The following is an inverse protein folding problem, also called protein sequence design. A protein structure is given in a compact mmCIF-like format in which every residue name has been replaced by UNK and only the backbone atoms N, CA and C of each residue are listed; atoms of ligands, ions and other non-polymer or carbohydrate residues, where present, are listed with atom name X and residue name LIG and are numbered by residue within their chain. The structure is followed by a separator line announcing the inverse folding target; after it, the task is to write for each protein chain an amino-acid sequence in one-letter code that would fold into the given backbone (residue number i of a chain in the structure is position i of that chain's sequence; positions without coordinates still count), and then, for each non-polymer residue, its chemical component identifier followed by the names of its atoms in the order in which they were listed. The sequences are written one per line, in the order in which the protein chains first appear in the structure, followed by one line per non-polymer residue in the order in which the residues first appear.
data_IF_128375029671
#
_entry.id   IF_128375029671
#
_cell.length_a   1.000
_cell.length_b   1.000
_cell.length_c   1.000
_cell.angle_alpha   90.00
_cell.angle_beta   90.00
_cell.angle_gamma   90.00
#
_symmetry.space_group_name_H-M   'P 1'
#
loop_
_entity.id
_entity.type
_entity.pdbx_description
1 polymer ?
#
# COMPACT_ATOMS: atom_id res chain seq x y z
N UNK A 1 -24.80 -36.77 -46.11
CA UNK A 1 -23.09 -36.06 -46.34
C UNK A 1 -22.75 -35.75 -44.92
N UNK A 2 -21.38 -36.64 -44.68
CA UNK A 2 -20.91 -36.49 -43.63
C UNK A 2 -19.97 -35.31 -43.72
N UNK A 3 -19.89 -34.29 -42.89
CA UNK A 3 -19.01 -33.19 -42.69
C UNK A 3 -17.41 -33.79 -42.69
N UNK A 4 -16.38 -33.20 -43.12
CA UNK A 4 -15.04 -33.36 -43.19
C UNK A 4 -14.71 -33.51 -41.51
N UNK A 5 -13.66 -34.13 -41.15
CA UNK A 5 -12.84 -33.89 -39.79
C UNK A 5 -12.04 -32.43 -40.03
N UNK A 6 -12.22 -32.07 -38.96
CA UNK A 6 -11.07 -30.57 -38.64
C UNK A 6 -9.94 -30.63 -39.25
N UNK A 7 -8.56 -29.49 -39.29
CA UNK A 7 -7.53 -30.64 -39.10
C UNK A 7 -6.76 -29.79 -38.17
N UNK A 8 -5.64 -30.66 -38.03
CA UNK A 8 -5.16 -30.26 -36.27
C UNK A 8 -5.56 -28.74 -36.49
N UNK A 9 -5.51 -28.33 -35.12
CA UNK A 9 -5.39 -26.36 -34.64
C UNK A 9 -3.75 -27.03 -34.74
N UNK A 10 -2.79 -25.68 -34.52
CA UNK A 10 -1.30 -25.74 -34.37
C UNK A 10 -0.90 -25.90 -32.71
N UNK A 11 -0.44 -27.01 -32.31
CA UNK A 11 0.04 -27.01 -30.98
C UNK A 11 0.62 -25.52 -30.84
N UNK A 12 0.02 -25.14 -29.15
CA UNK A 12 0.39 -24.28 -28.50
C UNK A 12 1.44 -25.26 -27.57
N UNK A 13 2.38 -25.08 -27.63
CA UNK A 13 3.58 -25.56 -26.99
C UNK A 13 3.32 -24.72 -25.82
N UNK A 14 2.97 -25.35 -24.44
CA UNK A 14 3.25 -24.70 -22.99
C UNK A 14 4.74 -25.08 -22.70
N UNK A 15 5.34 -23.76 -22.59
CA UNK A 15 6.50 -23.51 -22.17
C UNK A 15 6.20 -23.31 -20.70
N UNK A 16 6.60 -24.25 -19.96
CA UNK A 16 7.07 -24.42 -18.96
C UNK A 16 8.55 -22.94 -18.80
N UNK A 17 8.55 -21.58 -18.79
CA UNK A 17 9.49 -21.03 -19.20
C UNK A 17 10.52 -21.29 -17.81
N UNK A 18 11.30 -22.16 -17.58
CA UNK A 18 12.31 -22.54 -16.95
C UNK A 18 13.84 -21.76 -17.56
N UNK A 19 13.06 -20.41 -17.91
CA UNK A 19 14.38 -19.48 -18.31
C UNK A 19 14.49 -18.03 -17.63
N UNK A 20 15.88 -17.48 -17.74
CA UNK A 20 15.70 -16.42 -16.91
C UNK A 20 14.72 -15.12 -17.71
N UNK A 21 14.24 -15.39 -18.31
CA UNK A 21 13.05 -14.50 -19.58
C UNK A 21 11.73 -14.42 -19.14
N UNK A 22 11.23 -13.52 -18.41
CA UNK A 22 9.68 -13.51 -17.71
C UNK A 22 9.09 -12.48 -19.26
N UNK A 23 7.58 -13.03 -19.73
CA UNK A 23 7.40 -11.96 -20.90
C UNK A 23 7.35 -10.84 -20.42
N UNK A 24 6.25 -10.47 -19.03
CA UNK A 24 5.41 -9.53 -18.89
C UNK A 24 6.73 -8.36 -18.46
N UNK A 25 7.65 -8.67 -17.77
CA UNK A 25 8.81 -7.82 -17.26
C UNK A 25 9.53 -7.26 -18.87
N UNK A 26 9.06 -8.39 -20.04
CA UNK A 26 9.75 -7.59 -21.46
C UNK A 26 8.53 -6.94 -21.52
N UNK A 27 7.88 -7.50 -21.90
CA UNK A 27 6.84 -6.11 -21.70
C UNK A 27 5.73 -4.65 -21.22
N UNK A 28 6.62 -4.85 -19.96
CA UNK A 28 6.82 -3.96 -18.98
C UNK A 28 7.52 -2.63 -19.80
N UNK A 29 8.98 -3.43 -19.84
CA UNK A 29 10.22 -2.50 -20.28
C UNK A 29 9.79 -1.92 -21.94
N UNK A 30 8.96 -3.02 -22.60
CA UNK A 30 8.78 -2.58 -24.09
C UNK A 30 8.05 -1.28 -23.94
N UNK A 31 6.86 -1.23 -23.25
CA UNK A 31 5.68 -0.01 -22.74
C UNK A 31 6.35 1.34 -22.48
N UNK A 32 7.82 0.88 -21.47
CA UNK A 32 8.29 2.09 -20.65
C UNK A 32 9.29 2.69 -22.16
N UNK A 33 9.73 1.89 -23.21
CA UNK A 33 10.58 1.99 -24.06
C UNK A 33 9.47 3.20 -25.39
N UNK A 34 8.25 2.49 -25.78
CA UNK A 34 7.22 2.69 -26.67
C UNK A 34 6.39 4.20 -25.96
N UNK A 35 6.24 4.57 -24.97
CA UNK A 35 5.91 5.71 -24.13
C UNK A 35 7.04 7.05 -24.50
N UNK A 36 8.07 6.39 -24.15
CA UNK A 36 9.19 7.85 -24.44
C UNK A 36 9.72 7.98 -25.77
N UNK A 37 9.05 6.96 -26.60
CA UNK A 37 9.35 7.22 -28.19
C UNK A 37 7.61 8.12 -28.60
N UNK A 38 7.00 7.73 -27.95
CA UNK A 38 5.49 8.57 -28.03
C UNK A 38 5.49 9.67 -27.46
N UNK A 39 6.32 10.29 -26.84
CA UNK A 39 5.79 11.34 -26.24
C UNK A 39 7.46 11.89 -25.74
N UNK A 40 8.15 12.01 -26.43
CA UNK A 40 9.75 12.17 -26.23
C UNK A 40 10.07 13.81 -25.40
N UNK A 41 9.16 15.37 -25.95
CA UNK A 41 9.12 16.32 -25.60
C UNK A 41 8.71 16.09 -24.11
N UNK A 42 7.90 15.73 -24.03
CA UNK A 42 7.17 15.56 -22.37
C UNK A 42 7.94 15.06 -21.40
N UNK A 43 8.77 14.05 -21.48
CA UNK A 43 9.77 13.50 -20.75
C UNK A 43 11.06 14.35 -20.36
N UNK A 44 11.52 14.52 -22.43
CA UNK A 44 12.70 15.16 -21.80
C UNK A 44 12.72 16.97 -21.12
N UNK A 45 11.53 17.47 -20.97
CA UNK A 45 10.97 18.33 -20.08
C UNK A 45 10.67 18.03 -18.91
N UNK A 46 10.36 16.98 -19.04
CA UNK A 46 10.37 16.37 -17.23
C UNK A 46 11.10 16.73 -16.09
N UNK A 47 10.49 17.12 -14.78
CA UNK A 47 11.09 17.90 -13.67
C UNK A 47 10.71 17.61 -12.63
N UNK A 48 10.85 16.81 -11.37
CA UNK A 48 10.65 16.44 -10.34
C UNK A 48 9.79 17.70 -9.22
N UNK A 49 8.50 17.76 -8.82
CA UNK A 49 7.74 19.26 -8.04
C UNK A 49 8.46 19.83 -7.62
N UNK A 50 8.57 20.66 -6.97
CA UNK A 50 9.27 21.63 -5.59
C UNK A 50 8.69 20.85 -4.44
N UNK A 51 7.64 20.18 -4.43
CA UNK A 51 7.63 19.21 -3.05
C UNK A 51 8.11 17.77 -3.16
N UNK A 52 9.03 17.76 -3.97
CA UNK A 52 10.19 16.57 -3.98
C UNK A 52 11.34 16.09 -3.04
N UNK A 53 11.44 15.43 -2.50
CA UNK A 53 12.16 14.97 -1.48
C UNK A 53 13.67 14.93 -2.03
N UNK A 54 14.44 15.22 -1.37
CA UNK A 54 16.09 14.61 -1.83
C UNK A 54 16.43 13.17 -1.65
N UNK A 55 17.30 13.37 -2.74
CA UNK A 55 18.29 11.60 -2.12
C UNK A 55 18.77 11.38 -0.89
N UNK A 56 18.53 10.20 -0.01
CA UNK A 56 18.97 10.24 1.15
C UNK A 56 20.49 9.55 1.12
N UNK A 57 20.78 8.72 -0.11
CA UNK A 57 22.08 8.21 -0.69
C UNK A 57 23.20 9.37 -1.54
N UNK A 58 24.08 9.97 -0.88
CA UNK A 58 25.02 10.37 -1.50
C UNK A 58 25.31 9.86 -3.41
N UNK A 59 25.44 10.74 -4.34
CA UNK A 59 25.76 10.48 -5.48
C UNK A 59 26.79 9.73 -5.93
N UNK A 60 28.20 10.28 -5.18
CA UNK A 60 29.44 10.04 -4.68
C UNK A 60 30.04 8.70 -3.73
N UNK A 61 28.86 8.48 -3.05
CA UNK A 61 28.75 7.67 -1.78
C UNK A 61 29.00 6.04 -2.55
N UNK A 62 29.72 5.39 -3.90
CA UNK A 62 29.86 4.30 -4.09
C UNK A 62 30.26 3.10 -3.16
N UNK A 63 31.38 3.85 -2.24
CA UNK A 63 32.15 2.79 -1.93
C UNK A 63 32.06 2.39 -0.87
N UNK A 64 30.35 2.97 -0.42
CA UNK A 64 29.90 2.36 0.61
C UNK A 64 28.61 1.49 0.45
N UNK A 65 28.44 0.37 0.63
CA UNK A 65 29.56 -0.70 0.83
C UNK A 65 30.12 -1.11 -0.12
N UNK A 66 31.44 -1.26 0.42
CA UNK A 66 32.42 -2.04 -0.80
C UNK A 66 32.12 -3.27 -1.39
N UNK A 67 30.92 -4.11 -1.23
CA UNK A 67 30.80 -5.14 -1.66
C UNK A 67 29.80 -4.95 -2.71
N UNK A 68 29.03 -3.69 -2.47
CA UNK A 68 27.90 -3.30 -3.94
C UNK A 68 28.98 -2.91 -4.60
N UNK A 69 29.64 -1.80 -4.32
CA UNK A 69 30.56 -1.36 -5.20
C UNK A 69 31.08 -2.69 -6.19
N UNK A 70 31.82 -3.39 -5.50
CA UNK A 70 32.34 -4.87 -6.45
C UNK A 70 31.86 -5.19 -7.56
N UNK A 71 30.48 -5.73 -7.29
CA UNK A 71 29.47 -6.32 -7.36
C UNK A 71 29.22 -5.29 -8.72
N UNK A 72 28.68 -4.38 -8.62
CA UNK A 72 28.36 -3.54 -9.75
C UNK A 72 29.83 -2.97 -10.41
N UNK A 73 30.54 -2.73 -10.06
CA UNK A 73 32.05 -2.70 -11.12
C UNK A 73 31.89 -3.87 -11.86
N UNK A 74 32.03 -5.15 -11.54
CA UNK A 74 32.44 -6.12 -12.27
C UNK A 74 30.91 -7.20 -12.76
N UNK A 75 30.11 -6.69 -12.81
CA UNK A 75 28.55 -7.12 -13.04
C UNK A 75 27.17 -6.05 -13.02
N UNK A 76 27.46 -4.94 -13.46
CA UNK A 76 27.00 -4.49 -13.46
C UNK A 76 24.93 -4.50 -13.37
N UNK A 77 24.81 -5.48 -14.40
CA UNK A 77 23.77 -5.77 -14.83
C UNK A 77 22.92 -6.81 -13.73
N UNK A 78 23.90 -7.31 -12.90
CA UNK A 78 23.02 -8.43 -11.58
C UNK A 78 22.36 -7.11 -10.49
N UNK A 79 23.00 -6.15 -10.22
CA UNK A 79 22.62 -4.47 -9.75
C UNK A 79 21.67 -4.29 -9.97
N UNK A 80 21.44 -3.77 -11.42
CA UNK A 80 20.59 -3.62 -12.44
C UNK A 80 18.94 -3.94 -12.30
N UNK A 81 19.74 -5.80 -12.73
CA UNK A 81 18.46 -6.85 -12.28
C UNK A 81 18.00 -6.68 -10.77
N UNK A 82 18.31 -6.81 -9.49
CA UNK A 82 18.31 -6.68 -8.44
C UNK A 82 17.68 -5.23 -7.94
N UNK A 83 18.00 -4.18 -8.41
CA UNK A 83 17.48 -3.12 -7.96
C UNK A 83 15.99 -2.82 -9.05
N UNK A 84 15.90 -3.29 -10.03
CA UNK A 84 14.99 -3.19 -11.09
C UNK A 84 13.37 -4.52 -10.40
N UNK A 85 13.94 -5.57 -9.73
CA UNK A 85 13.01 -6.51 -9.04
C UNK A 85 12.78 -5.87 -7.74
N UNK A 86 13.67 -5.01 -6.69
CA UNK A 86 13.11 -4.49 -5.92
C UNK A 86 11.86 -3.72 -6.13
N UNK A 87 12.04 -2.46 -6.65
CA UNK A 87 11.13 -1.66 -7.41
C UNK A 87 10.17 -2.13 -8.09
N UNK A 88 9.73 -2.91 -8.95
CA UNK A 88 8.54 -3.10 -9.26
C UNK A 88 8.13 -4.91 -9.22
N UNK A 89 8.23 -5.70 -8.50
CA UNK A 89 8.17 -7.51 -8.14
C UNK A 89 7.70 -7.26 -6.72
N UNK A 90 9.25 -7.57 -5.58
CA UNK A 90 9.18 -8.03 -4.62
C UNK A 90 10.11 -6.82 -3.89
N UNK A 91 9.38 -5.76 -2.52
CA UNK A 91 10.48 -5.50 -1.73
C UNK A 91 11.35 -6.20 -1.60
N UNK A 92 11.26 -7.39 -0.52
CA UNK A 92 11.86 -8.59 -0.22
C UNK A 92 12.88 -9.41 -1.04
N UNK A 93 12.42 -8.77 -2.14
CA UNK A 93 13.52 -9.97 -3.07
C UNK A 93 13.09 -11.42 -3.13
N UNK A 94 12.17 -11.88 -2.89
CA UNK A 94 10.99 -13.14 -3.17
C UNK A 94 11.38 -13.54 -4.51
N UNK A 95 12.04 -14.74 -4.87
CA UNK A 95 11.91 -15.07 -6.54
C UNK A 95 12.69 -14.10 -7.08
N UNK A 96 13.65 -13.87 -6.56
CA UNK A 96 14.48 -12.45 -7.18
C UNK A 96 15.62 -14.11 -7.37
N UNK A 97 16.19 -14.03 -8.99
CA UNK A 97 17.10 -14.77 -9.69
C UNK A 97 18.21 -13.62 -10.15
N UNK A 98 19.62 -13.94 -9.86
CA UNK A 98 20.45 -12.99 -10.65
C UNK A 98 20.41 -12.90 -11.63
N UNK A 99 20.19 -13.86 -12.93
CA UNK A 99 20.04 -13.19 -14.02
C UNK A 99 18.42 -13.77 -14.35
N UNK A 100 17.59 -12.37 -14.75
CA UNK A 100 16.32 -12.23 -15.07
C UNK A 100 16.38 -11.19 -16.53
N UNK A 101 15.27 -11.04 -16.78
CA UNK A 101 15.06 -10.21 -17.91
C UNK A 101 16.06 -8.92 -17.82
N UNK A 102 15.30 -8.24 -16.90
CA UNK A 102 16.29 -6.91 -16.49
C UNK A 102 17.81 -6.92 -16.66
N UNK A 103 18.58 -8.08 -16.17
CA UNK A 103 19.99 -8.09 -16.08
C UNK A 103 19.85 -8.80 -17.33
N UNK A 104 19.27 -9.16 -18.28
CA UNK A 104 19.87 -9.43 -19.60
C UNK A 104 19.51 -8.21 -20.62
N UNK A 105 18.23 -7.64 -20.53
CA UNK A 105 17.91 -6.24 -21.11
C UNK A 105 19.15 -5.55 -20.64
N UNK A 106 19.66 -5.33 -19.80
CA UNK A 106 21.21 -4.36 -19.19
C UNK A 106 21.96 -5.02 -20.01
N UNK A 107 22.49 -6.16 -20.02
CA UNK A 107 23.92 -7.35 -20.75
C UNK A 107 23.83 -6.53 -22.31
N UNK A 108 22.48 -6.38 -22.84
CA UNK A 108 22.74 -6.35 -24.38
C UNK A 108 22.93 -5.30 -24.42
N UNK A 109 22.06 -4.00 -23.60
CA UNK A 109 22.15 -2.51 -23.83
C UNK A 109 24.08 -2.29 -23.65
N UNK A 110 24.16 -2.91 -22.96
CA UNK A 110 25.84 -2.91 -22.81
C UNK A 110 26.71 -3.17 -24.04
N UNK A 111 26.71 -4.37 -24.71
CA UNK A 111 26.71 -4.87 -25.54
C UNK A 111 27.09 -3.56 -27.16
N UNK A 112 26.21 -3.03 -26.98
CA UNK A 112 25.83 -1.66 -27.91
C UNK A 112 25.88 -0.61 -27.63
N UNK A 113 26.81 -0.67 -26.57
CA UNK A 113 27.13 0.99 -25.99
C UNK A 113 26.14 1.87 -25.62
N UNK A 114 24.26 1.35 -25.01
CA UNK A 114 22.69 1.71 -25.02
C UNK A 114 22.69 1.41 -23.52
N UNK A 115 23.71 1.36 -22.74
CA UNK A 115 23.02 0.96 -21.27
C UNK A 115 22.61 2.23 -20.40
N UNK A 116 22.89 3.57 -21.16
CA UNK A 116 22.87 4.58 -20.19
C UNK A 116 21.27 4.70 -20.17
N UNK A 117 20.55 3.97 -21.32
CA UNK A 117 19.04 4.70 -21.57
C UNK A 117 18.22 3.78 -20.59
N UNK A 118 18.16 2.20 -20.24
CA UNK A 118 17.77 1.67 -19.61
C UNK A 118 17.93 2.35 -17.92
N UNK A 119 19.27 2.19 -18.00
CA UNK A 119 19.65 2.97 -16.50
C UNK A 119 19.51 4.46 -16.17
N UNK A 120 18.94 5.42 -17.00
CA UNK A 120 18.35 6.66 -16.79
C UNK A 120 16.72 6.00 -16.96
N UNK A 121 15.99 5.24 -17.46
CA UNK A 121 14.78 5.07 -17.62
C UNK A 121 14.37 4.58 -15.81
N UNK A 122 15.64 3.48 -15.62
CA UNK A 122 14.87 2.98 -14.05
C UNK A 122 15.55 4.81 -13.12
N UNK A 123 15.98 4.92 -13.15
CA UNK A 123 16.19 6.20 -12.43
C UNK A 123 14.87 6.76 -12.77
N UNK A 124 14.72 7.53 -13.57
CA UNK A 124 13.01 8.57 -13.55
C UNK A 124 11.83 7.51 -12.91
N UNK A 125 11.99 5.88 -13.28
CA UNK A 125 10.86 5.32 -12.43
C UNK A 125 10.92 5.23 -10.81
N UNK A 126 12.30 5.54 -10.43
CA UNK A 126 12.54 5.26 -9.01
C UNK A 126 12.70 6.82 -8.35
N UNK A 127 12.65 7.73 -9.19
CA UNK A 127 11.73 9.19 -8.98
C UNK A 127 10.29 9.60 -8.59
N UNK A 128 9.94 8.99 -9.62
CA UNK A 128 8.51 8.94 -9.79
C UNK A 128 7.98 8.25 -8.90
N UNK A 129 8.24 7.15 -8.18
CA UNK A 129 7.36 6.13 -7.35
C UNK A 129 7.85 6.67 -5.76
N UNK A 130 9.27 7.37 -6.05
CA UNK A 130 9.55 7.99 -4.49
C UNK A 130 9.64 9.31 -3.91
N UNK A 131 8.90 10.25 -5.48
CA UNK A 131 8.70 11.69 -5.40
C UNK A 131 10.11 12.46 -5.09
N UNK A 132 11.05 11.91 -5.91
CA UNK A 132 12.63 12.54 -5.66
C UNK A 132 13.21 13.49 -6.24
N UNK A 133 13.54 14.49 -6.08
CA UNK A 133 14.20 15.42 -6.62
C UNK A 133 14.96 14.62 -8.16
N UNK A 134 14.84 15.67 -8.92
CA UNK A 134 15.22 15.47 -10.32
C UNK A 134 14.70 15.91 -11.96
N UNK A 135 15.19 15.23 -13.21
CA UNK A 135 14.80 15.88 -14.02
C UNK A 135 15.48 14.65 -15.20
N UNK A 136 15.03 14.61 -16.39
CA UNK A 136 15.33 13.44 -17.44
C UNK A 136 17.01 13.93 -18.13
N UNK A 137 17.12 14.88 -17.88
CA UNK A 137 18.56 15.38 -18.39
C UNK A 137 19.69 15.11 -17.45
N UNK A 138 18.81 15.09 -16.22
CA UNK A 138 19.64 14.81 -15.22
C UNK A 138 20.31 13.06 -14.85
N UNK A 139 19.11 12.67 -15.28
CA UNK A 139 19.17 11.11 -15.51
C UNK A 139 19.93 10.51 -16.34
N UNK A 140 19.74 11.36 -17.58
CA UNK A 140 20.70 11.19 -18.80
C UNK A 140 22.24 10.95 -18.28
N UNK A 141 22.55 12.46 -17.70
CA UNK A 141 23.99 12.31 -17.48
C UNK A 141 24.16 12.38 -16.59
N UNK A 142 23.73 11.58 -15.41
CA UNK A 142 24.47 10.29 -14.17
C UNK A 142 24.36 9.48 -14.47
N UNK A 143 23.52 8.37 -15.37
CA UNK A 143 23.57 7.30 -16.14
C UNK A 143 24.57 7.64 -17.31
N UNK A 144 24.93 8.63 -18.25
CA UNK A 144 25.71 8.11 -19.36
C UNK A 144 27.66 8.92 -18.44
N UNK A 145 27.74 9.69 -17.62
CA UNK A 145 28.77 10.10 -16.55
C UNK A 145 29.62 9.28 -15.86
N UNK A 146 28.47 8.98 -14.96
CA UNK A 146 28.99 7.85 -14.13
C UNK A 146 27.61 6.63 -13.79
N UNK A 147 27.83 5.79 -14.63
CA UNK A 147 26.89 4.74 -14.74
C UNK A 147 26.84 3.99 -13.29
N UNK A 148 27.83 3.75 -12.64
CA UNK A 148 28.26 2.83 -11.79
C UNK A 148 27.72 3.67 -10.23
N UNK A 149 28.14 5.26 -10.35
CA UNK A 149 27.74 5.74 -8.95
C UNK A 149 26.10 6.01 -9.22
N UNK A 150 25.24 5.86 -10.16
CA UNK A 150 24.25 6.42 -10.45
C UNK A 150 23.36 4.49 -9.85
N UNK A 151 23.98 4.06 -10.73
CA UNK A 151 23.52 2.36 -10.08
C UNK A 151 23.36 2.26 -8.83
N UNK A 152 24.43 2.39 -8.24
CA UNK A 152 24.84 2.02 -6.68
C UNK A 152 23.85 3.31 -6.25
N UNK A 153 23.74 4.37 -6.00
CA UNK A 153 22.64 5.21 -5.50
C UNK A 153 21.40 4.99 -5.60
N UNK A 154 21.22 4.56 -7.16
CA UNK A 154 19.64 3.94 -7.34
C UNK A 154 18.74 2.63 -5.98
N UNK A 155 20.28 1.77 -6.29
CA UNK A 155 19.83 0.22 -5.63
C UNK A 155 20.19 0.81 -3.73
N UNK A 156 20.82 1.59 -3.39
CA UNK A 156 20.72 1.97 -2.03
C UNK A 156 19.28 2.82 -1.42
N UNK A 157 18.89 3.42 -2.38
CA UNK A 157 17.81 4.09 -2.49
C UNK A 157 16.73 3.21 -2.10
N UNK A 158 16.82 2.34 -3.30
CA UNK A 158 15.79 1.48 -3.20
C UNK A 158 15.71 0.59 -2.26
N UNK A 159 16.62 0.15 -1.39
CA UNK A 159 16.63 -0.71 -0.29
C UNK A 159 16.19 -0.22 0.93
N UNK A 160 16.71 1.27 1.05
CA UNK A 160 16.51 2.27 1.88
C UNK A 160 14.76 2.76 1.88
N UNK A 161 14.71 3.05 1.08
CA UNK A 161 12.75 2.92 0.80
C UNK A 161 12.06 1.99 0.86
N UNK A 162 12.37 1.13 0.13
CA UNK A 162 11.81 -0.04 0.36
C UNK A 162 11.77 -0.77 1.94
N UNK A 163 12.75 -0.46 2.46
CA UNK A 163 12.72 -1.24 4.15
C UNK A 163 12.12 -0.12 5.05
N UNK A 164 11.99 1.05 4.78
CA UNK A 164 11.64 2.29 5.02
C UNK A 164 9.83 1.49 5.17
N UNK A 165 9.26 1.62 3.70
CA UNK A 165 7.63 1.16 3.13
C UNK A 165 7.38 0.11 3.59
N UNK A 166 8.65 -1.23 4.11
CA UNK A 166 8.36 -2.06 4.87
C UNK A 166 8.08 -2.29 6.41
N UNK A 167 9.20 -0.86 6.73
CA UNK A 167 8.81 -0.86 8.29
C UNK A 167 7.86 0.13 8.62
N UNK A 168 6.60 0.41 7.34
CA UNK A 168 5.42 1.22 7.63
C UNK A 168 4.62 0.10 7.33
N UNK A 169 4.89 -0.67 6.48
CA UNK A 169 3.96 -1.95 6.05
C UNK A 169 3.82 -3.10 7.08
N UNK A 170 5.03 -3.77 7.60
CA UNK A 170 5.00 -4.26 9.21
C UNK A 170 4.67 -3.07 10.37
N UNK A 171 3.35 -3.19 10.06
CA UNK A 171 2.36 -1.79 11.47
C UNK A 171 3.23 -0.55 11.29
N UNK A 172 3.05 0.01 10.70
CA UNK A 172 2.92 1.68 10.90
C UNK A 172 4.05 1.84 12.50
N UNK A 173 5.09 1.89 12.23
CA UNK A 173 5.95 2.32 13.53
C UNK A 173 5.69 4.17 13.77
N UNK A 174 4.53 4.12 14.62
CA UNK A 174 4.57 4.67 15.88
C UNK A 174 6.16 5.54 15.39
N UNK A 175 6.15 6.88 15.49
CA UNK A 175 7.14 7.98 15.42
C UNK A 175 6.83 8.05 16.81
N UNK A 176 7.89 8.21 17.36
CA UNK A 176 8.44 8.22 19.03
C UNK A 176 7.40 9.69 19.94
N UNK A 177 6.61 9.87 18.88
CA UNK A 177 5.66 11.04 19.11
C UNK A 177 4.63 11.01 19.25
N UNK A 178 4.01 9.58 19.18
CA UNK A 178 2.71 8.88 19.05
C UNK A 178 2.76 7.78 20.63
N UNK A 179 2.61 9.20 21.42
CA UNK A 179 1.84 8.84 22.70
C UNK A 179 0.85 8.54 22.51
N UNK A 180 0.59 7.34 22.62
CA UNK A 180 -1.21 6.93 23.21
C UNK A 180 -0.66 7.82 24.58
N UNK A 181 -1.68 8.43 24.62
CA UNK A 181 -2.14 9.74 25.64
C UNK A 181 -2.97 8.55 26.73
N UNK A 182 -2.99 7.89 27.40
CA UNK A 182 -4.03 7.09 28.47
C UNK A 182 -4.54 8.63 28.98
N UNK A 183 -5.46 8.60 29.74
CA UNK A 183 -5.95 9.24 30.91
C UNK A 183 -5.69 10.95 30.79
N UNK A 184 -6.13 11.70 29.91
CA UNK A 184 -6.07 12.93 30.23
C UNK A 184 -7.67 13.00 29.96
N UNK A 185 -8.27 13.83 30.81
CA UNK A 185 -9.41 15.07 30.74
C UNK A 185 -9.38 15.54 29.20
N UNK A 186 -10.59 15.87 29.03
CA UNK A 186 -10.78 17.07 27.27
C UNK A 186 -10.03 17.76 28.11
N UNK A 187 -8.52 18.73 27.32
CA UNK A 187 -7.66 19.81 27.89
C UNK A 187 -8.40 20.70 26.78
N UNK A 188 -9.29 20.84 25.93
CA UNK A 188 -9.86 22.30 25.88
C UNK A 188 -11.11 21.63 25.24
N UNK A 189 -12.08 22.56 25.70
CA UNK A 189 -13.77 22.89 25.37
C UNK A 189 -13.71 23.43 23.87
N UNK A 190 -14.73 23.52 22.67
CA UNK A 190 -15.48 22.12 23.12
C UNK A 190 -14.49 20.96 22.51
N UNK A 191 -15.48 20.09 22.59
CA UNK A 191 -14.35 18.96 21.33
C UNK A 191 -15.97 17.90 20.82
N UNK A 192 -15.49 16.83 20.03
CA UNK A 192 -16.10 15.66 19.43
C UNK A 192 -16.16 14.60 20.75
N UNK A 193 -17.19 13.97 21.18
CA UNK A 193 -17.28 12.79 21.70
C UNK A 193 -17.72 12.08 20.81
N UNK A 194 -17.75 10.53 20.72
CA UNK A 194 -17.55 10.17 19.66
C UNK A 194 -17.77 8.11 20.35
N UNK A 195 -18.83 7.80 20.61
CA UNK A 195 -19.40 6.87 21.57
C UNK A 195 -19.34 5.09 20.36
N UNK A 196 -18.81 4.05 20.39
CA UNK A 196 -18.62 3.16 19.65
C UNK A 196 -18.75 1.94 20.37
N UNK A 197 -20.44 1.89 20.26
CA UNK A 197 -21.28 0.53 20.80
C UNK A 197 -21.76 -0.18 19.76
N UNK A 198 -23.19 -0.88 19.75
CA UNK A 198 -23.17 -1.72 18.88
C UNK A 198 -23.83 -1.15 17.31
N UNK A 199 -23.88 0.47 17.90
CA UNK A 199 -24.08 1.37 16.74
C UNK A 199 -22.93 2.42 16.95
N UNK A 200 -22.78 3.70 16.53
CA UNK A 200 -22.27 4.50 16.69
C UNK A 200 -22.68 6.01 17.22
N UNK A 201 -22.76 6.89 17.90
CA UNK A 201 -23.11 8.19 18.42
C UNK A 201 -22.03 9.00 18.53
N UNK A 202 -22.40 10.40 18.04
CA UNK A 202 -21.54 11.68 18.06
C UNK A 202 -22.39 12.58 18.61
N UNK A 203 -21.52 13.18 19.32
CA UNK A 203 -21.55 14.29 20.39
C UNK A 203 -20.71 15.59 20.65
N UNK A 204 -21.57 16.18 20.64
CA UNK A 204 -20.96 17.74 21.04
C UNK A 204 -20.96 18.39 22.19
N UNK A 205 -19.54 18.42 22.98
CA UNK A 205 -19.62 18.59 24.69
C UNK A 205 -19.05 19.91 23.83
N UNK A 206 -19.97 21.15 24.61
CA UNK A 206 -19.83 22.45 25.01
C UNK A 206 -18.93 23.41 26.10
N UNK A 207 -18.70 24.17 26.19
CA UNK A 207 -18.10 25.00 27.30
C UNK A 207 -18.41 24.52 28.52
N UNK A 208 -19.94 24.61 28.82
CA UNK A 208 -20.09 24.06 29.96
C UNK A 208 -20.32 22.63 30.41
N UNK A 209 -19.99 21.82 29.75
CA UNK A 209 -20.07 20.50 29.92
C UNK A 209 -21.63 19.69 29.59
N UNK A 210 -22.39 20.90 28.54
CA UNK A 210 -23.40 20.28 27.85
C UNK A 210 -23.39 19.80 26.92
N UNK A 211 -23.69 18.60 26.63
CA UNK A 211 -23.55 17.16 25.90
C UNK A 211 -25.16 16.83 24.65
N UNK A 212 -24.31 17.52 23.10
CA UNK A 212 -25.34 17.55 22.83
C UNK A 212 -24.94 16.30 21.78
N UNK A 213 -26.62 15.27 21.18
CA UNK A 213 -26.40 14.48 20.23
C UNK A 213 -26.32 15.20 18.91
N UNK A 214 -25.18 14.69 17.86
CA UNK A 214 -25.08 15.47 16.91
C UNK A 214 -25.27 14.71 15.46
N UNK A 215 -25.38 13.82 15.67
CA UNK A 215 -25.50 12.13 15.05
C UNK A 215 -25.00 10.26 15.18
N UNK A 216 -25.35 9.81 14.59
CA UNK A 216 -25.38 8.61 14.27
C UNK A 216 -24.57 7.61 13.30
N UNK A 217 -24.27 6.63 13.82
CA UNK A 217 -24.45 5.63 12.04
C UNK A 217 -24.72 4.10 13.15
N UNK A 218 -25.67 3.17 12.18
CA UNK A 218 -25.49 2.27 12.63
C UNK A 218 -24.45 1.57 12.29
N UNK A 219 -23.23 1.73 11.33
CA UNK A 219 -22.45 0.81 11.26
C UNK A 219 -21.37 0.84 12.45
N UNK A 220 -21.80 -0.04 13.04
CA UNK A 220 -20.72 0.03 14.68
C UNK A 220 -20.41 -1.31 14.98
N UNK A 221 -19.81 -1.54 16.07
CA UNK A 221 -19.30 -3.05 16.91
C UNK A 221 -20.54 -4.08 16.25
N UNK A 222 -22.04 -3.96 16.50
CA UNK A 222 -22.78 -5.09 15.87
C UNK A 222 -22.48 -5.67 14.62
N UNK A 223 -22.67 -4.07 13.98
CA UNK A 223 -22.21 -4.70 12.08
C UNK A 223 -21.36 -5.26 11.60
N UNK A 224 -19.90 -4.83 12.73
CA UNK A 224 -18.64 -5.87 12.21
C UNK A 224 -18.85 -7.19 12.68
N UNK A 225 -18.71 -7.29 14.46
CA UNK A 225 -19.39 -8.63 14.75
C UNK A 225 -20.69 -9.51 14.19
N UNK A 226 -21.10 -8.83 13.39
CA UNK A 226 -22.44 -9.83 13.02
C UNK A 226 -21.88 -10.15 11.39
N UNK A 227 -21.02 -8.98 10.43
CA UNK A 227 -20.74 -9.71 9.52
C UNK A 227 -19.65 -10.68 9.70
N UNK A 228 -18.86 -10.33 10.55
CA UNK A 228 -17.91 -11.56 10.91
C UNK A 228 -17.97 -12.92 11.27
N UNK A 229 -19.03 -12.93 11.69
CA UNK A 229 -20.24 -14.25 12.27
C UNK A 229 -20.49 -14.85 11.02
N UNK A 230 -20.97 -14.18 10.04
CA UNK A 230 -21.89 -14.66 8.88
C UNK A 230 -20.53 -15.04 7.78
N UNK A 231 -19.53 -14.43 7.72
CA UNK A 231 -18.42 -14.44 6.81
C UNK A 231 -17.00 -15.32 7.26
N UNK A 232 -16.50 -15.75 8.54
CA UNK A 232 -15.62 -16.34 8.79
C UNK A 232 -16.20 -17.26 9.70
N UNK A 233 -15.20 -18.16 10.17
CA UNK A 233 -15.24 -19.26 11.45
C UNK A 233 -15.29 -18.17 12.77
N UNK A 234 -14.76 -17.50 12.87
CA UNK A 234 -14.80 -16.64 14.26
C UNK A 234 -15.65 -16.40 15.04
N UNK A 235 -15.75 -17.10 16.78
CA UNK A 235 -17.09 -16.87 17.34
C UNK A 235 -16.99 -15.80 18.14
N UNK A 236 -16.22 -15.55 18.65
CA UNK A 236 -15.77 -14.23 19.91
C UNK A 236 -15.41 -12.95 19.37
N UNK A 237 -15.31 -11.67 20.03
CA UNK A 237 -14.97 -10.23 19.22
C UNK A 237 -13.38 -11.08 19.81
N UNK A 238 -12.56 -11.34 20.33
CA UNK A 238 -11.32 -11.28 20.85
C UNK A 238 -10.81 -11.99 19.63
N UNK A 239 -11.44 -13.06 19.22
CA UNK A 239 -10.94 -13.97 17.93
C UNK A 239 -10.69 -13.42 16.84
N UNK A 240 -12.05 -12.42 16.27
CA UNK A 240 -12.43 -11.68 15.50
C UNK A 240 -11.21 -10.94 15.44
N UNK A 241 -10.79 -10.25 16.68
CA UNK A 241 -9.73 -9.30 16.76
C UNK A 241 -8.01 -9.41 16.32
N UNK A 242 -8.19 -11.05 17.01
CA UNK A 242 -6.78 -11.55 17.10
C UNK A 242 -6.35 -12.33 15.33
N UNK A 243 -7.62 -12.56 14.75
CA UNK A 243 -7.46 -12.97 13.55
C UNK A 243 -7.01 -11.49 12.46
N UNK A 244 -7.85 -10.48 12.90
CA UNK A 244 -7.42 -9.08 12.53
C UNK A 244 -6.06 -8.62 12.48
N UNK A 245 -4.96 -9.12 13.47
CA UNK A 245 -4.11 -8.75 13.56
C UNK A 245 -3.06 -9.21 13.17
N UNK A 246 -3.84 -10.77 12.36
CA UNK A 246 -2.73 -11.30 11.34
C UNK A 246 -3.07 -11.48 10.23
N UNK A 247 -4.28 -11.00 9.84
CA UNK A 247 -4.63 -10.70 8.55
C UNK A 247 -3.54 -9.42 7.72
N UNK A 248 -4.37 -9.38 6.20
CA UNK A 248 -3.74 -8.28 5.48
C UNK A 248 -5.05 -8.37 4.32
N UNK A 249 -5.74 -6.93 4.69
CA UNK A 249 -6.41 -6.64 3.82
C UNK A 249 -5.92 -6.76 2.73
N UNK A 250 -5.18 -6.04 1.96
CA UNK A 250 -4.60 -5.93 0.76
C UNK A 250 -5.26 -7.38 -0.32
N UNK A 251 -5.16 -8.79 0.68
CA UNK A 251 -5.57 -9.85 -0.05
C UNK A 251 -7.49 -9.71 -0.59
N UNK A 252 -8.14 -8.86 -0.08
CA UNK A 252 -9.16 -9.00 -0.51
C UNK A 252 -9.76 -7.37 -0.77
N UNK A 253 -9.44 -6.63 -0.14
CA UNK A 253 -9.66 -5.06 -0.75
C UNK A 253 -8.90 -4.80 -1.70
N UNK A 254 -9.22 -3.84 -2.89
CA UNK A 254 -8.91 -2.81 -3.66
C UNK A 254 -8.33 -1.96 -3.30
N UNK A 255 -6.65 -1.72 -3.56
CA UNK A 255 -6.26 -0.56 -2.45
C UNK A 255 -5.35 0.56 -3.69
N UNK A 256 -5.64 1.71 -3.75
CA UNK A 256 -5.79 2.68 -4.71
C UNK A 256 -4.03 2.57 -5.44
N UNK A 257 -2.80 1.63 -5.23
CA UNK A 257 -2.01 0.64 -5.51
C UNK A 257 -2.20 0.31 -6.84
N UNK A 258 -3.50 -0.83 -6.16
CA UNK A 258 -4.17 -1.63 -7.37
C UNK A 258 -4.93 -1.00 -8.53
N UNK A 259 -5.15 0.19 -8.31
CA UNK A 259 -5.73 1.49 -9.55
C UNK A 259 -4.61 2.36 -10.29
N UNK A 260 -3.66 2.74 -9.58
CA UNK A 260 -2.85 2.87 -9.88
C UNK A 260 -1.24 3.01 -10.44
N UNK A 261 -1.03 2.14 -9.53
CA UNK A 261 0.37 1.67 -9.80
C UNK A 261 1.27 2.05 -8.62
N UNK A 262 0.74 3.51 -7.99
CA UNK A 262 1.43 4.27 -7.25
C UNK A 262 0.54 5.49 -6.53
N UNK A 263 0.99 6.19 -5.39
CA UNK A 263 0.55 7.01 -5.09
C UNK A 263 -0.43 7.93 -5.97
N UNK A 264 -1.33 8.53 -5.71
CA UNK A 264 -2.29 9.12 -6.41
C UNK A 264 -2.43 10.76 -5.62
N UNK A 265 -1.09 11.47 -5.99
CA UNK A 265 -0.47 12.87 -5.29
C UNK A 265 -1.69 13.64 -5.67
N UNK A 266 -2.38 13.84 -6.87
CA UNK A 266 -3.10 14.82 -7.28
C UNK A 266 -4.48 15.34 -6.30
N UNK A 267 -4.81 13.93 -5.86
CA UNK A 267 -5.86 14.16 -4.85
C UNK A 267 -5.37 13.69 -3.43
N UNK A 268 -3.82 13.51 -3.01
CA UNK A 268 -3.18 13.20 -1.84
C UNK A 268 -3.62 11.56 -1.23
N UNK A 269 -3.95 10.80 -2.19
CA UNK A 269 -4.41 9.47 -1.83
C UNK A 269 -3.08 8.46 -1.56
N UNK A 270 -2.39 8.05 -1.20
CA UNK A 270 -1.79 7.02 -0.50
C UNK A 270 -2.11 5.70 -1.29
N UNK A 271 -0.75 5.12 -2.45
CA UNK A 271 -0.76 3.53 -3.23
C UNK A 271 -1.66 2.77 -1.57
N UNK A 272 -1.33 2.65 -0.98
CA UNK A 272 -2.08 1.57 0.80
C UNK A 272 -3.04 1.78 1.11
N UNK A 273 -3.53 2.77 0.85
CA UNK A 273 -5.40 3.46 0.90
C UNK A 273 -6.27 2.27 0.55
N UNK A 274 -6.62 2.27 0.67
CA UNK A 274 -8.51 1.45 0.32
C UNK A 274 -8.90 1.88 0.08
N UNK A 275 -9.56 1.65 -1.62
CA UNK A 275 -10.00 2.32 -2.62
C UNK A 275 -11.09 1.59 -2.52
N UNK A 276 -11.36 0.27 -2.29
CA UNK A 276 -12.52 -0.39 -2.51
C UNK A 276 -13.01 -1.78 -1.34
N UNK A 277 -13.60 -1.65 -0.54
CA UNK A 277 -13.61 -3.17 0.26
C UNK A 277 -13.86 -3.62 -0.24
N UNK A 278 -13.02 -5.40 -0.03
CA UNK A 278 -13.66 -6.44 -0.66
C UNK A 278 -14.01 -6.65 -2.12
N UNK A 279 -13.49 -5.66 -2.81
CA UNK A 279 -13.42 -5.57 -4.26
C UNK A 279 -13.35 -7.06 -5.01
N UNK A 280 -11.69 -7.24 -4.45
CA UNK A 280 -11.48 -8.33 -4.85
C UNK A 280 -12.34 -9.84 -5.08
N UNK A 281 -13.39 -9.85 -3.41
CA UNK A 281 -13.74 -11.12 -4.03
C UNK A 281 -15.31 -11.00 -4.87
N UNK A 282 -15.37 -9.71 -5.45
CA UNK A 282 -16.66 -9.26 -6.24
C UNK A 282 -15.87 -10.13 -7.66
N UNK A 283 -14.79 -9.74 -7.73
CA UNK A 283 -13.69 -9.56 -9.01
C UNK A 283 -13.57 -11.42 -9.28
N UNK A 284 -13.80 -11.94 -8.26
CA UNK A 284 -13.63 -13.33 -8.79
C UNK A 284 -14.89 -14.29 -9.21
N UNK A 285 -16.11 -13.97 -9.31
CA UNK A 285 -17.64 -14.09 -10.08
C UNK A 285 -17.23 -13.84 -11.75
N UNK A 286 -16.64 -13.09 -11.60
CA UNK A 286 -16.63 -12.15 -13.27
C UNK A 286 -16.23 -12.96 -14.26
N UNK A 287 -15.12 -14.00 -13.34
CA UNK A 287 -14.17 -14.24 -14.68
C UNK A 287 -14.61 -15.40 -16.01
N UNK A 288 -14.69 -14.85 -16.90
CA UNK A 288 -15.20 -15.56 -18.21
C UNK A 288 -14.72 -17.03 -18.52
N UNK A 289 -15.36 -17.70 -19.05
CA UNK A 289 -14.98 -19.18 -18.69
C UNK A 289 -13.71 -19.74 -19.56
N UNK A 290 -13.34 -19.00 -20.13
CA UNK A 290 -12.29 -19.29 -21.00
C UNK A 290 -11.16 -19.17 -20.34
N UNK A 291 -10.42 -18.78 -19.18
CA UNK A 291 -9.32 -18.93 -18.58
C UNK A 291 -9.61 -20.22 -17.19
N UNK A 292 -10.93 -20.61 -17.25
CA UNK A 292 -11.19 -21.67 -16.24
C UNK A 292 -10.91 -22.94 -16.76
N UNK A 293 -9.61 -23.65 -17.62
CA UNK A 293 -9.69 -25.04 -18.32
C UNK A 293 -8.60 -25.36 -17.47
N UNK A 294 -7.74 -24.65 -17.20
CA UNK A 294 -6.11 -25.14 -17.25
C UNK A 294 -5.60 -25.49 -15.80
N UNK A 295 -6.68 -25.34 -14.94
CA UNK A 295 -6.93 -26.42 -13.39
C UNK A 295 -7.75 -27.41 -13.21
N UNK A 296 -7.32 -28.46 -13.28
CA UNK A 296 -8.30 -29.48 -12.83
C UNK A 296 -8.54 -29.74 -11.44
N UNK A 297 -9.65 -28.48 -11.12
CA UNK A 297 -10.36 -28.56 -9.57
C UNK A 297 -11.20 -29.76 -9.46
N UNK A 298 -10.55 -30.63 -9.02
CA UNK A 298 -11.52 -31.78 -8.01
C UNK A 298 -12.05 -30.84 -7.24
N UNK A 299 -13.62 -30.95 -6.91
CA UNK A 299 -14.40 -30.09 -6.12
C UNK A 299 -14.73 -29.10 -6.28
N UNK A 300 -16.27 -28.43 -6.66
CA UNK A 300 -16.42 -27.33 -6.97
C UNK A 300 -16.62 -25.69 -5.29
N UNK A 301 -15.66 -26.67 -4.27
CA UNK A 301 -15.91 -25.60 -3.34
C UNK A 301 -14.69 -24.84 -3.27
N UNK A 302 -13.19 -25.01 -4.04
CA UNK A 302 -12.39 -24.28 -4.05
C UNK A 302 -12.31 -22.95 -4.68
N UNK A 303 -13.53 -22.40 -4.74
CA UNK A 303 -13.26 -21.27 -4.84
C UNK A 303 -12.30 -20.34 -3.62
N UNK A 304 -11.11 -20.05 -4.51
CA UNK A 304 -9.87 -19.55 -4.07
C UNK A 304 -10.55 -18.90 -2.77
N UNK A 305 -10.66 -19.44 -1.78
CA UNK A 305 -11.37 -18.82 -0.54
C UNK A 305 -10.07 -17.44 0.01
N UNK A 306 -10.83 -16.28 0.52
CA UNK A 306 -9.81 -15.32 1.29
C UNK A 306 -10.22 -16.09 2.85
N UNK A 307 -8.68 -15.80 3.22
CA UNK A 307 -8.58 -16.42 4.52
C UNK A 307 -9.42 -15.59 5.74
N UNK A 308 -9.85 -16.58 6.84
CA UNK A 308 -10.77 -15.46 7.58
C UNK A 308 -9.95 -14.10 8.14
N UNK A 309 -8.46 -14.61 8.75
CA UNK A 309 -7.61 -13.06 9.08
C UNK A 309 -7.48 -12.32 7.67
N UNK A 310 -7.85 -12.30 6.63
CA UNK A 310 -7.87 -11.16 5.77
C UNK A 310 -9.06 -10.46 5.63
N UNK A 311 -10.11 -11.63 5.86
CA UNK A 311 -11.77 -10.99 6.19
C UNK A 311 -12.12 -9.96 7.05
N UNK A 312 -11.26 -10.66 8.57
CA UNK A 312 -11.14 -10.08 9.65
C UNK A 312 -10.62 -8.77 9.65
N UNK A 313 -9.38 -8.57 9.34
CA UNK A 313 -8.86 -7.49 8.86
C UNK A 313 -9.43 -6.32 8.30
N UNK A 314 -10.05 -6.69 6.87
CA UNK A 314 -10.67 -6.20 5.82
C UNK A 314 -11.81 -5.15 6.47
N UNK A 315 -12.47 -5.72 7.02
CA UNK A 315 -14.13 -5.76 8.01
C UNK A 315 -13.54 -4.85 9.20
N UNK A 316 -12.79 -5.10 9.93
CA UNK A 316 -11.92 -4.27 10.73
C UNK A 316 -11.65 -2.94 10.80
N UNK A 317 -10.42 -2.83 9.63
CA UNK A 317 -10.41 -1.64 8.99
C UNK A 317 -11.41 -0.73 8.02
N UNK A 318 -12.69 -1.54 7.47
CA UNK A 318 -13.11 -0.70 7.13
C UNK A 318 -14.47 0.07 8.18
N UNK A 319 -15.01 -0.55 8.73
CA UNK A 319 -15.62 -0.38 10.24
C UNK A 319 -14.84 0.85 10.59
N UNK A 320 -13.98 0.79 10.85
CA UNK A 320 -13.27 1.94 12.23
C UNK A 320 -13.05 3.18 10.98
N UNK A 321 -12.22 2.88 9.99
CA UNK A 321 -11.67 3.87 8.98
C UNK A 321 -12.85 4.84 8.63
N UNK A 322 -14.42 4.02 8.77
CA UNK A 322 -15.40 4.97 8.36
C UNK A 322 -16.01 5.56 9.67
N UNK A 323 -15.69 5.12 10.50
CA UNK A 323 -16.06 5.71 11.92
C UNK A 323 -14.99 7.07 11.99
N UNK A 324 -13.73 7.01 11.74
CA UNK A 324 -12.60 8.12 11.69
C UNK A 324 -12.95 9.33 10.79
N UNK A 325 -13.13 8.51 9.39
CA UNK A 325 -14.26 9.36 8.17
C UNK A 325 -15.15 10.51 8.95
N UNK A 326 -16.38 9.86 9.26
CA UNK A 326 -17.30 10.57 9.89
C UNK A 326 -17.24 11.78 10.94
N UNK A 327 -15.94 10.96 11.68
CA UNK A 327 -15.90 11.46 13.27
C UNK A 327 -15.20 12.93 12.64
N UNK A 328 -14.37 12.99 11.69
CA UNK A 328 -13.74 13.97 10.92
C UNK A 328 -14.22 15.00 10.70
N UNK A 329 -15.24 14.56 9.66
CA UNK A 329 -16.40 15.16 8.76
C UNK A 329 -17.30 15.95 10.00
N UNK A 330 -17.79 15.48 10.92
CA UNK A 330 -18.52 15.93 11.98
C UNK A 330 -17.49 17.18 12.90
N UNK A 331 -16.51 16.54 13.19
CA UNK A 331 -15.56 17.85 13.64
C UNK A 331 -15.27 18.80 12.93
N UNK A 332 -15.02 18.65 11.32
CA UNK A 332 -15.34 20.02 10.73
C UNK A 332 -16.55 20.89 10.79
N UNK A 333 -17.46 20.33 10.92
CA UNK A 333 -19.34 20.74 10.32
C UNK A 333 -18.97 21.45 11.69
N UNK A 334 -18.68 21.12 13.19
CA UNK A 334 -18.89 21.94 14.15
C UNK A 334 -17.68 22.41 15.39
N UNK A 335 -16.68 22.33 14.06
CA UNK A 335 -15.69 23.30 14.90
C UNK A 335 -14.95 22.67 16.02
N UNK A 336 -14.91 21.71 16.22
CA UNK A 336 -14.00 20.99 17.25
C UNK A 336 -12.59 20.10 16.58
N UNK A 337 -11.54 20.91 17.47
CA UNK A 337 -9.83 20.38 17.21
C UNK A 337 -9.50 19.29 17.63
N UNK A 338 -10.34 18.41 18.59
CA UNK A 338 -10.07 17.39 19.43
C UNK A 338 -10.95 16.32 19.09
N UNK A 339 -11.01 15.24 19.16
CA UNK A 339 -11.59 14.01 18.96
C UNK A 339 -11.74 12.86 19.93
N UNK A 340 -12.42 12.44 20.42
CA UNK A 340 -12.84 11.69 21.60
C UNK A 340 -13.50 10.18 21.12
N UNK A 341 -12.89 9.51 21.09
CA UNK A 341 -13.48 8.03 21.40
C UNK A 341 -13.47 7.49 22.46
N UNK A 342 -14.75 6.64 22.93
CA UNK A 342 -15.07 5.56 23.58
C UNK A 342 -16.26 4.65 23.39
N UNK A 343 -16.30 3.68 24.43
CA UNK A 343 -17.05 2.90 24.21
C UNK A 343 -16.62 1.24 24.25
N UNK A 344 -17.54 0.61 24.59
CA UNK A 344 -16.62 -1.15 24.40
C UNK A 344 -16.23 -1.42 23.76
N UNK A 345 -16.17 -1.15 22.38
CA UNK A 345 -15.47 -2.21 21.50
C UNK A 345 -13.92 -1.69 21.30
N UNK A 346 -13.64 -0.33 21.57
CA UNK A 346 -12.29 0.69 20.98
C UNK A 346 -11.64 0.45 22.54
N UNK A 347 -11.86 -0.34 23.97
CA UNK A 347 -11.37 -0.79 25.07
C UNK A 347 -10.07 -1.63 24.86
N UNK A 348 -8.94 -1.61 24.95
CA UNK A 348 -7.69 -2.56 25.31
C UNK A 348 -7.34 -2.79 24.02
N UNK A 349 -7.70 -2.68 22.56
CA UNK A 349 -7.02 -3.49 21.31
C UNK A 349 -6.57 -1.77 20.71
N UNK A 350 -5.52 -2.07 20.88
CA UNK A 350 -4.24 -1.56 19.95
C UNK A 350 -4.66 -1.03 18.36
N UNK A 351 -5.10 -2.35 17.73
CA UNK A 351 -5.22 -2.23 16.48
C UNK A 351 -6.45 -1.15 15.94
N UNK A 352 -7.34 -1.05 16.71
CA UNK A 352 -8.39 -0.12 16.85
C UNK A 352 -8.32 1.31 16.76
N UNK A 353 -7.28 1.46 17.88
CA UNK A 353 -6.70 2.85 18.40
C UNK A 353 -5.94 3.12 17.19
N UNK A 354 -5.08 2.48 17.02
CA UNK A 354 -4.52 2.41 15.38
C UNK A 354 -5.04 3.18 14.17
N UNK A 355 -6.05 2.46 13.84
CA UNK A 355 -6.53 2.11 12.83
C UNK A 355 -7.68 3.94 13.12
N UNK A 356 -8.19 4.34 14.18
CA UNK A 356 -9.36 5.79 13.97
C UNK A 356 -8.39 6.70 13.88
N UNK A 357 -7.46 6.35 14.79
CA UNK A 357 -5.44 7.76 14.83
C UNK A 357 -5.30 7.96 13.47
N UNK A 358 -5.08 6.96 12.65
CA UNK A 358 -4.73 6.89 11.13
C UNK A 358 -5.71 7.57 10.54
N UNK A 359 -6.96 6.94 10.66
CA UNK A 359 -8.40 7.64 9.90
C UNK A 359 -8.47 8.95 9.95
N UNK A 360 -8.52 9.77 10.95
CA UNK A 360 -8.28 10.91 11.88
C UNK A 360 -7.41 11.89 10.82
N UNK A 361 -6.31 11.43 11.53
CA UNK A 361 -5.24 12.19 10.77
C UNK A 361 -5.10 12.25 9.55
N UNK A 362 -5.49 11.05 8.57
CA UNK A 362 -5.36 11.17 7.04
C UNK A 362 -6.64 11.86 6.55
N UNK A 363 -8.08 11.85 7.17
CA UNK A 363 -8.94 12.89 6.76
C UNK A 363 -8.86 14.31 7.31
N UNK A 364 -8.36 14.38 8.53
CA UNK A 364 -7.94 15.61 8.78
C UNK A 364 -6.61 16.20 8.13
N UNK A 365 -5.70 15.18 7.69
CA UNK A 365 -4.40 16.17 6.94
C UNK A 365 -3.82 16.94 7.80
N UNK A 366 -3.69 15.70 9.35
CA UNK A 366 -3.24 16.28 10.45
C UNK A 366 -3.95 17.55 11.32
N UNK A 367 -4.57 18.33 11.01
CA UNK A 367 -5.70 19.41 11.61
C UNK A 367 -6.12 19.10 12.85
N UNK A 368 -6.59 17.75 12.98
CA UNK A 368 -7.40 17.01 14.19
C UNK A 368 -6.86 16.10 14.71
N UNK A 369 -6.92 16.21 16.01
CA UNK A 369 -6.42 15.25 16.87
C UNK A 369 -7.26 13.72 17.86
N UNK A 370 -6.95 12.57 17.33
CA UNK A 370 -8.03 11.54 17.79
C UNK A 370 -7.34 11.19 19.35
N UNK A 371 -8.31 10.91 20.14
CA UNK A 371 -8.11 10.73 21.82
C UNK A 371 -8.74 9.63 21.73
N UNK A 372 -8.50 8.50 22.73
CA UNK A 372 -9.28 7.46 22.97
C UNK A 372 -9.17 7.51 24.46
N UNK A 373 -10.18 7.30 25.18
CA UNK A 373 -10.70 7.29 26.32
C UNK A 373 -10.44 5.67 27.23
N UNK A 374 -10.01 5.59 27.84
CA UNK A 374 -10.21 4.17 28.63
C UNK A 374 -10.73 4.35 30.16
N UNK A 375 -11.55 3.70 30.26
CA UNK A 375 -12.47 3.48 31.52
C UNK A 375 -11.60 2.75 32.17
N UNK A 376 -10.79 2.97 33.07
CA UNK A 376 -10.16 2.57 34.19
C UNK A 376 -10.72 1.79 34.95
N UNK A 377 -11.41 0.69 35.46
CA UNK A 377 -12.45 -0.26 36.03
C UNK A 377 -13.33 0.81 37.40
N UNK A 378 -13.35 2.03 37.55
CA UNK A 378 -14.71 2.44 38.14
C UNK A 378 -16.06 2.12 37.11
N UNK A 379 -17.17 1.45 37.99
CA UNK A 379 -18.29 1.65 37.90
C UNK A 379 -18.66 2.82 38.66
N UNK A 380 -18.93 3.63 37.66
CA UNK A 380 -19.35 5.09 37.66
C UNK A 380 -19.05 5.95 36.70
N UNK A 381 -20.39 6.34 35.82
CA UNK A 381 -20.53 7.73 35.31
C UNK A 381 -19.59 8.07 34.46
N UNK A 382 -19.36 7.42 33.70
CA UNK A 382 -19.19 8.81 32.14
C UNK A 382 -20.33 7.86 31.25
N UNK A 383 -21.51 7.52 31.84
CA UNK A 383 -22.71 7.05 31.07
C UNK A 383 -23.26 8.84 30.82
N UNK A 384 -23.36 8.74 29.22
CA UNK A 384 -24.26 10.13 29.00
C UNK A 384 -25.60 10.10 29.70
#
# INVERSE_FOLDING_TARGET
MAAPAPAPAPAQTNTHNNGPIDHNDLEEWKSRFNDVLARPSEHVNSKSPETSQPWQNSFFGCFSPISLCAITCCVPCVTFGKTHHRLQKNKNLEGYEPVNTSCLLFWASTCVGLHWIPLALQRASLREKHNLQGSCLVDLATACCCGCCDLIQQDKEAEYREAQSVATGEGYKANEDETIVPSTPPKSHPYLLVNIGSGVSFFQVSENNQCQRISGSSFGGSALCGLLLLLTRARTYEDMLEQAEKGNNANVDKLIGDIYGMDYNRIGMKMTAVASTFCKAFSLEHRPEAEAEEQSVEDPADIKSFSDADICHSLVFAVFNNIGQLATLHSRIHGNPDIYFTGPYVQNCQLLIRTLCIAVRYYSQGEKKAHVVINQGQAGDLTL
#
